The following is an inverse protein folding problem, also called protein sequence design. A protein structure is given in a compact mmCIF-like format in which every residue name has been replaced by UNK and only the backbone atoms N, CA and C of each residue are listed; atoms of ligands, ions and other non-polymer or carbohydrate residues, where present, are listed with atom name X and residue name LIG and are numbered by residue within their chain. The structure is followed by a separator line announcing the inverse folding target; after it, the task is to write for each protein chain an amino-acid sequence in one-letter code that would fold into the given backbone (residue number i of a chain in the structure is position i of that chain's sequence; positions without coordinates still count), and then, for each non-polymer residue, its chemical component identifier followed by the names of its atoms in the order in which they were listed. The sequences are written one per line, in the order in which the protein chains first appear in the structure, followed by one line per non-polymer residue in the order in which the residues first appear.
data_IF_166680399652
#
_entry.id   IF_166680399652
#
_cell.length_a   1.000
_cell.length_b   1.000
_cell.length_c   1.000
_cell.angle_alpha   90.00
_cell.angle_beta   90.00
_cell.angle_gamma   90.00
#
_symmetry.space_group_name_H-M   'P 1'
#
loop_
_entity.id
_entity.type
_entity.pdbx_description
1 polymer ?
#
# COMPACT_ATOMS: atom_id res chain seq x y z
N UNK A 1 -0.01 13.47 -12.05
CA UNK A 1 -1.20 13.13 -12.21
C UNK A 1 -0.98 11.61 -11.72
N UNK A 2 -1.69 11.38 -10.64
CA UNK A 2 -1.30 10.10 -10.02
C UNK A 2 -2.71 9.60 -10.23
N UNK A 3 -2.41 8.43 -11.68
CA UNK A 3 -3.31 7.67 -11.68
C UNK A 3 -3.70 6.75 -11.07
N UNK A 4 -5.25 6.79 -10.64
CA UNK A 4 -5.90 6.34 -9.53
C UNK A 4 -4.72 4.65 -8.80
N UNK A 5 -4.38 4.34 -8.01
CA UNK A 5 -3.93 3.71 -7.44
C UNK A 5 -5.10 2.98 -6.70
N UNK A 6 -5.50 1.72 -7.34
CA UNK A 6 -6.78 1.33 -6.72
C UNK A 6 -6.15 0.74 -5.56
N UNK A 7 -7.59 1.23 -4.32
CA UNK A 7 -6.42 1.19 -2.98
C UNK A 7 -6.20 -0.58 -3.31
N UNK A 8 -6.81 -1.14 -3.04
CA UNK A 8 -7.39 -3.05 -3.13
C UNK A 8 -5.78 -3.98 -3.33
N UNK A 9 -4.85 -3.16 -4.75
CA UNK A 9 -4.07 -3.30 -4.69
C UNK A 9 -2.53 -2.51 -4.00
N UNK A 10 -3.01 -1.80 -3.15
CA UNK A 10 -1.88 -0.86 -1.97
C UNK A 10 -1.48 -2.27 -1.04
N UNK A 11 -0.37 -2.49 -0.98
CA UNK A 11 0.17 -3.21 0.31
C UNK A 11 -0.20 -2.49 1.36
N UNK A 12 -0.84 -2.94 2.65
CA UNK A 12 -0.95 -2.18 3.92
C UNK A 12 0.21 -1.86 4.70
N UNK A 13 1.19 -2.67 4.07
CA UNK A 13 2.52 -1.87 4.42
C UNK A 13 3.02 -0.28 4.18
N UNK A 14 2.42 -0.32 3.32
CA UNK A 14 2.60 1.26 2.93
C UNK A 14 1.75 2.47 2.62
N UNK A 15 0.63 1.90 3.73
CA UNK A 15 -0.55 3.08 4.66
C UNK A 15 -0.09 3.34 5.43
N UNK A 16 0.00 4.78 5.90
CA UNK A 16 0.22 5.63 7.04
C UNK A 16 -0.89 5.30 7.91
N UNK A 17 -1.89 5.96 7.75
CA UNK A 17 -3.02 6.29 8.08
C UNK A 17 -4.14 6.40 6.83
N UNK A 18 -5.65 6.06 7.89
CA UNK A 18 -7.01 6.23 6.76
C UNK A 18 -7.60 7.08 7.20
N UNK A 19 -8.32 8.01 6.97
CA UNK A 19 -9.39 8.63 7.35
C UNK A 19 -10.52 8.17 6.61
N UNK A 20 -11.23 8.37 7.71
CA UNK A 20 -12.75 7.36 7.76
C UNK A 20 -14.18 8.04 7.84
N UNK A 21 -14.79 7.93 6.74
CA UNK A 21 -16.31 8.64 7.12
C UNK A 21 -17.45 7.57 6.84
N UNK A 22 -18.47 7.79 8.17
CA UNK A 22 -19.10 6.96 8.04
C UNK A 22 -20.63 7.63 7.37
N UNK A 23 -21.62 7.24 7.77
CA UNK A 23 -23.05 6.98 6.69
C UNK A 23 -23.56 8.57 7.63
N UNK A 24 -23.33 8.29 8.91
CA UNK A 24 -23.79 9.34 9.52
C UNK A 24 -23.06 11.02 9.75
N UNK A 25 -21.81 10.57 8.86
CA UNK A 25 -21.07 11.73 8.30
C UNK A 25 -19.49 12.41 9.65
N UNK A 26 -19.75 11.12 10.71
CA UNK A 26 -18.91 10.89 11.79
C UNK A 26 -17.28 10.46 11.02
N UNK A 27 -16.24 11.44 11.43
CA UNK A 27 -14.95 10.80 11.17
C UNK A 27 -14.08 10.50 12.03
N UNK A 28 -13.20 9.47 11.44
CA UNK A 28 -12.15 8.77 12.21
C UNK A 28 -11.77 8.50 11.47
N UNK A 29 -9.57 8.46 12.70
CA UNK A 29 -8.53 8.06 11.71
C UNK A 29 -8.29 7.11 12.48
N UNK A 30 -7.74 6.02 11.64
CA UNK A 30 -6.84 4.81 11.92
C UNK A 30 -5.50 4.33 11.49
N UNK A 31 -5.04 4.20 12.09
CA UNK A 31 -3.77 3.39 11.81
C UNK A 31 -3.19 2.32 12.96
N UNK A 32 -1.70 1.63 12.23
CA UNK A 32 -1.57 0.16 12.41
C UNK A 32 -2.71 -0.53 12.54
N UNK A 33 -2.54 -1.81 13.46
CA UNK A 33 -3.13 -2.72 13.33
C UNK A 33 -4.85 -2.80 13.18
N UNK A 34 -5.55 -1.16 13.26
CA UNK A 34 -6.65 -1.18 13.31
C UNK A 34 -7.41 -0.96 11.44
N UNK A 35 -6.13 0.04 11.45
CA UNK A 35 -5.87 0.00 9.64
C UNK A 35 -5.86 -1.60 8.67
N UNK A 36 -5.55 -2.07 9.35
CA UNK A 36 -4.79 -3.64 9.13
C UNK A 36 -6.19 -4.25 8.76
N UNK A 37 -6.79 -4.55 9.98
CA UNK A 37 -7.93 -5.01 9.95
C UNK A 37 -9.15 -4.47 8.68
N UNK A 38 -8.89 -3.17 9.17
CA UNK A 38 -9.95 -2.37 8.25
C UNK A 38 -9.84 -2.53 6.70
N UNK A 39 -8.72 -2.32 6.04
CA UNK A 39 -8.23 -2.80 4.78
C UNK A 39 -8.27 -4.45 4.24
N UNK A 40 -8.46 -5.29 5.25
CA UNK A 40 -9.06 -6.73 5.11
C UNK A 40 -10.78 -7.09 4.82
N UNK A 41 -11.29 -5.80 5.60
CA UNK A 41 -12.67 -6.10 5.81
C UNK A 41 -13.38 -4.60 5.90
N UNK A 42 -13.38 -4.11 4.49
CA UNK A 42 -14.14 -2.59 4.65
C UNK A 42 -15.80 -2.98 4.54
N UNK A 43 -16.12 -3.99 4.56
CA UNK A 43 -17.60 -3.76 4.49
C UNK A 43 -18.28 -3.92 6.04
N UNK A 44 -17.59 -4.77 7.03
CA UNK A 44 -17.86 -4.44 8.49
C UNK A 44 -17.77 -2.97 8.84
N UNK A 45 -17.18 -1.90 8.36
CA UNK A 45 -17.08 -0.76 9.07
C UNK A 45 -17.91 0.18 8.53
N UNK A 46 -19.31 0.04 8.21
CA UNK A 46 -20.34 0.83 7.65
C UNK A 46 -19.76 2.18 7.40
N UNK A 47 -19.01 2.23 6.33
CA UNK A 47 -17.94 3.72 5.93
C UNK A 47 -18.64 4.06 4.50
N UNK A 48 -18.92 5.24 4.42
CA UNK A 48 -19.24 5.91 3.18
C UNK A 48 -18.10 6.08 2.84
N UNK A 49 -16.80 7.23 3.04
CA UNK A 49 -15.59 7.51 2.13
C UNK A 49 -14.60 7.16 3.17
N UNK A 50 -13.32 6.75 2.51
CA UNK A 50 -12.20 6.28 2.92
C UNK A 50 -11.00 7.13 2.65
N UNK A 51 -10.39 7.83 3.23
CA UNK A 51 -8.78 8.80 2.34
C UNK A 51 -7.29 8.05 3.05
N UNK A 52 -6.92 7.94 2.36
CA UNK A 52 -6.18 7.06 2.36
C UNK A 52 -4.16 7.80 2.17
N UNK A 53 -3.83 7.88 2.91
CA UNK A 53 -2.42 8.29 3.03
C UNK A 53 -1.67 7.09 2.72
N UNK A 54 -0.11 7.31 1.39
CA UNK A 54 0.47 6.62 1.52
C UNK A 54 2.20 6.98 1.55
N UNK A 55 3.21 6.13 2.42
CA UNK A 55 4.28 6.52 2.11
C UNK A 55 5.08 6.68 0.97
N UNK A 56 5.12 6.80 -0.38
CA UNK A 56 5.81 6.84 -1.54
C UNK A 56 7.11 6.88 -1.48
N UNK A 57 7.86 7.00 -0.37
CA UNK A 57 9.16 6.93 -0.53
C UNK A 57 9.70 6.11 0.04
N UNK A 58 8.95 4.97 1.21
CA UNK A 58 9.01 3.94 1.28
C UNK A 58 8.73 2.55 0.17
N UNK A 59 7.55 2.77 -0.86
CA UNK A 59 6.99 2.21 -2.13
C UNK A 59 8.24 2.52 -3.25
N UNK A 60 8.61 3.55 -3.38
CA UNK A 60 9.72 3.96 -4.52
C UNK A 60 11.38 3.29 -4.09
N UNK A 61 11.39 2.81 -2.65
CA UNK A 61 12.87 2.72 -2.50
C UNK A 61 13.00 1.08 -2.46
N UNK A 62 11.47 0.66 -2.41
CA UNK A 62 11.69 -0.95 -1.91
C UNK A 62 10.96 -1.45 -3.24
N UNK A 63 10.63 -0.74 -4.68
CA UNK A 63 10.25 -1.16 -5.66
C UNK A 63 12.16 -1.05 -6.25
N UNK A 64 12.55 -0.14 -6.73
CA UNK A 64 14.11 -0.15 -6.74
C UNK A 64 14.75 -1.02 -6.28
N UNK A 65 14.90 -1.46 -4.83
CA UNK A 65 15.84 -2.45 -4.68
C UNK A 65 15.25 -3.87 -4.83
N UNK A 66 14.01 -3.69 -5.15
CA UNK A 66 13.37 -5.30 -6.17
C UNK A 66 13.91 -5.65 -7.65
N UNK A 67 13.87 -4.53 -8.38
CA UNK A 67 14.50 -4.40 -9.89
C UNK A 67 16.04 -4.45 -9.96
N UNK A 68 16.71 -3.82 -8.35
CA UNK A 68 18.05 -4.00 -8.63
C UNK A 68 18.68 -5.46 -7.89
N UNK A 69 17.59 -6.13 -7.66
CA UNK A 69 17.86 -7.75 -7.32
C UNK A 69 17.33 -8.56 -8.45
N UNK A 70 16.55 -8.29 -9.56
CA UNK A 70 16.37 -8.90 -10.35
C UNK A 70 17.60 -8.82 -11.18
N UNK A 71 17.87 -7.17 -11.67
CA UNK A 71 19.32 -7.26 -12.64
C UNK A 71 20.27 -8.02 -12.26
N UNK A 72 20.38 -8.29 -10.73
CA UNK A 72 22.06 -9.19 -10.08
C UNK A 72 21.47 -10.34 -10.68
N UNK A 73 20.53 -11.13 -10.32
CA UNK A 73 19.75 -12.40 -10.58
C UNK A 73 20.09 -12.86 -12.29
N UNK A 74 19.99 -11.96 -12.91
CA UNK A 74 19.85 -12.11 -14.78
C UNK A 74 21.47 -12.40 -15.02
N UNK A 75 22.21 -10.90 -13.92
CA UNK A 75 23.84 -11.00 -14.56
C UNK A 75 24.50 -12.45 -13.85
N UNK A 76 24.00 -12.62 -12.87
CA UNK A 76 24.59 -14.32 -12.34
C UNK A 76 24.83 -15.15 -13.02
N UNK A 77 23.25 -15.32 -13.53
CA UNK A 77 22.78 -16.39 -14.51
C UNK A 77 23.74 -16.32 -15.99
N UNK A 78 23.56 -15.42 -16.15
CA UNK A 78 24.54 -15.12 -17.48
C UNK A 78 26.17 -15.29 -17.60
N UNK A 79 25.98 -15.31 -16.46
CA UNK A 79 27.90 -15.66 -15.79
C UNK A 79 28.32 -16.66 -15.72
N UNK A 80 27.33 -17.73 -15.23
CA UNK A 80 27.49 -18.65 -14.93
C UNK A 80 27.29 -19.97 -16.72
N UNK A 81 26.61 -19.50 -17.45
CA UNK A 81 26.08 -20.02 -18.78
C UNK A 81 27.55 -19.99 -19.42
N UNK A 82 28.36 -18.60 -19.10
CA UNK A 82 29.58 -18.50 -20.28
C UNK A 82 31.00 -19.55 -19.47
#
# INVERSE_FOLDING_TARGET
MIRQIDPEHVPVQYIIMAKIKDFSGEERIVRGEELVAFMKDPQASHIAEARVIFNVKKMRKDIIAEVEGVFGEVNRLLLQSS
#
